data_IF_300836192360
#
_entry.id   IF_300836192360
#
_cell.length_a   1.000
_cell.length_b   1.000
_cell.length_c   1.000
_cell.angle_alpha   90.00
_cell.angle_beta   90.00
_cell.angle_gamma   90.00
#
_symmetry.space_group_name_H-M   'P 1'
#
loop_
_entity.id
_entity.type
_entity.pdbx_description
1 polymer ?
#
# COMPACT_ATOMS: atom_id res chain seq x y z
N UNK A 1 -14.61 -24.55 9.61
CA UNK A 1 -14.22 -23.53 9.07
C UNK A 1 -15.13 -22.63 7.25
N UNK A 2 -15.36 -24.36 6.96
CA UNK A 2 -16.03 -23.66 5.63
C UNK A 2 -16.98 -22.65 5.06
N UNK A 3 -17.56 -22.32 6.02
CA UNK A 3 -17.74 -20.36 5.93
C UNK A 3 -17.01 -19.36 5.87
N UNK A 4 -15.70 -19.52 5.98
CA UNK A 4 -14.64 -18.31 6.82
C UNK A 4 -13.70 -17.82 5.29
N UNK A 5 -13.62 -16.90 5.67
CA UNK A 5 -12.58 -15.74 4.55
C UNK A 5 -11.59 -15.43 5.30
N UNK A 6 -10.46 -15.80 5.04
CA UNK A 6 -9.07 -15.10 6.02
C UNK A 6 -8.32 -13.87 5.02
N UNK A 7 -8.01 -13.00 5.37
CA UNK A 7 -7.27 -12.37 4.56
C UNK A 7 -5.87 -12.07 5.11
N UNK A 8 -4.70 -12.06 4.46
CA UNK A 8 -3.33 -12.45 4.58
C UNK A 8 -2.21 -10.94 3.95
N UNK A 9 -2.53 -9.87 4.88
CA UNK A 9 -1.34 -9.19 4.20
C UNK A 9 -0.21 -9.39 5.38
N UNK A 10 0.60 -9.95 4.75
CA UNK A 10 1.94 -10.33 5.30
C UNK A 10 3.18 -9.43 4.44
N UNK A 11 4.15 -9.59 4.84
CA UNK A 11 5.87 -9.17 3.58
C UNK A 11 6.23 -7.80 3.01
N UNK A 12 5.12 -6.83 3.04
CA UNK A 12 5.33 -5.46 2.92
C UNK A 12 6.07 -5.32 4.29
N UNK A 13 6.55 -5.11 5.28
CA UNK A 13 7.20 -4.41 6.66
C UNK A 13 8.44 -5.28 6.27
N UNK A 14 8.84 -6.06 5.34
CA UNK A 14 10.29 -6.97 5.40
C UNK A 14 10.99 -6.18 4.65
N UNK A 15 10.40 -5.37 4.10
CA UNK A 15 10.92 -3.94 2.85
C UNK A 15 11.20 -2.93 3.95
N UNK A 16 10.10 -2.40 4.06
CA UNK A 16 10.03 -1.04 4.96
C UNK A 16 10.57 -0.59 6.17
N UNK A 17 10.83 -1.97 7.47
CA UNK A 17 11.63 -1.35 8.34
C UNK A 17 12.88 -1.36 7.75
N UNK A 18 13.86 -2.11 6.83
CA UNK A 18 14.89 -2.27 6.46
C UNK A 18 15.54 -0.93 5.97
N UNK A 19 14.20 -0.17 4.75
CA UNK A 19 14.68 1.07 4.45
C UNK A 19 14.25 1.85 5.59
N UNK A 20 13.62 2.08 6.47
CA UNK A 20 14.16 2.71 7.42
C UNK A 20 15.23 2.94 8.35
N UNK A 21 15.91 1.74 8.67
CA UNK A 21 17.35 1.20 9.05
C UNK A 21 18.34 2.11 8.48
N UNK A 22 18.18 2.80 7.19
CA UNK A 22 19.28 2.95 6.23
C UNK A 22 19.90 2.02 5.34
N UNK A 23 19.10 0.71 5.60
CA UNK A 23 19.55 -0.35 4.15
C UNK A 23 19.05 0.49 2.93
N UNK A 24 20.28 0.09 2.28
CA UNK A 24 20.09 0.02 0.38
C UNK A 24 19.49 -0.51 -0.37
N UNK A 25 18.65 0.07 -1.03
CA UNK A 25 17.81 -1.71 -2.07
C UNK A 25 18.63 -2.85 -2.52
N UNK A 26 20.37 -2.64 -3.12
CA UNK A 26 20.64 -3.59 -3.10
C UNK A 26 20.76 -4.77 -2.19
N UNK A 27 20.52 -4.33 -0.36
CA UNK A 27 20.40 -5.06 0.49
C UNK A 27 19.23 -5.60 0.56
N UNK A 28 17.87 -4.71 0.52
CA UNK A 28 16.63 -5.52 0.76
C UNK A 28 16.05 -6.31 -0.26
N UNK A 29 16.06 -6.01 -1.37
CA UNK A 29 15.68 -6.47 -2.84
C UNK A 29 15.96 -8.16 -3.03
N UNK A 30 16.95 -8.85 -1.73
CA UNK A 30 17.51 -9.77 -2.02
C UNK A 30 16.23 -10.94 -1.33
N UNK A 31 15.92 -10.21 0.02
CA UNK A 31 14.85 -10.54 0.67
C UNK A 31 13.38 -10.85 0.11
N UNK A 32 13.29 -10.32 -1.48
CA UNK A 32 11.54 -10.84 -1.93
C UNK A 32 11.47 -12.27 -2.42
N UNK A 33 12.33 -12.84 -2.63
CA UNK A 33 12.24 -14.27 -2.48
C UNK A 33 12.34 -15.00 -1.37
N UNK A 34 12.33 -14.65 -0.30
CA UNK A 34 12.81 -15.34 1.04
C UNK A 34 11.22 -15.02 1.29
N UNK A 35 11.04 -13.19 1.39
CA UNK A 35 9.53 -13.14 1.85
C UNK A 35 8.20 -14.07 0.75
N UNK A 36 8.42 -14.03 -0.25
CA UNK A 36 7.37 -14.79 -0.74
C UNK A 36 7.72 -16.33 -0.10
N UNK A 37 8.33 -16.90 -0.27
CA UNK A 37 8.49 -17.97 0.70
C UNK A 37 7.82 -18.33 1.70
N UNK A 38 8.54 -16.89 2.57
CA UNK A 38 7.52 -17.07 3.75
C UNK A 38 5.97 -16.47 3.77
N UNK A 39 5.74 -16.18 2.75
CA UNK A 39 4.26 -15.91 2.51
C UNK A 39 3.38 -17.41 2.31
N UNK A 40 4.37 -18.30 1.14
CA UNK A 40 3.87 -19.06 0.88
C UNK A 40 3.38 -20.46 1.86
N UNK A 41 4.44 -20.63 2.55
CA UNK A 41 4.70 -21.47 3.97
C UNK A 41 3.30 -20.88 4.75
N UNK A 42 3.06 -19.61 4.95
CA UNK A 42 2.10 -19.43 5.96
C UNK A 42 0.64 -19.48 5.30
N UNK A 43 0.45 -19.94 3.74
CA UNK A 43 -0.76 -20.14 3.36
C UNK A 43 -0.94 -21.55 3.07
N UNK A 44 0.22 -22.23 3.01
CA UNK A 44 0.07 -23.83 2.78
C UNK A 44 -0.17 -24.14 4.37
N UNK A 45 0.45 -23.74 5.72
CA UNK A 45 -0.29 -23.66 7.20
C UNK A 45 -2.15 -23.51 7.43
N UNK A 46 -1.93 -22.64 6.77
CA UNK A 46 -3.60 -22.07 6.94
C UNK A 46 -4.81 -22.97 5.83
N UNK A 47 -4.20 -23.79 4.94
CA UNK A 47 -4.96 -24.67 3.70
C UNK A 47 -5.08 -25.75 5.35
N UNK A 48 -3.48 -26.21 5.44
CA UNK A 48 -3.69 -27.47 6.53
C UNK A 48 -4.36 -27.70 7.65
N UNK A 49 -4.95 -26.16 7.98
CA UNK A 49 -5.95 -25.89 9.00
C UNK A 49 -7.23 -25.40 8.97
N UNK A 50 -7.78 -26.09 7.83
CA UNK A 50 -9.13 -25.87 6.85
C UNK A 50 -9.39 -24.72 6.45
N UNK A 51 -8.33 -24.08 5.66
CA UNK A 51 -8.91 -22.29 5.52
C UNK A 51 -9.49 -22.89 3.83
N UNK A 52 -10.51 -22.42 3.51
CA UNK A 52 -10.83 -22.91 1.86
C UNK A 52 -11.23 -21.51 1.35
N UNK A 53 -11.34 -20.60 1.61
CA UNK A 53 -11.01 -19.11 0.91
C UNK A 53 -9.99 -18.00 1.64
N UNK A 54 -9.17 -17.70 0.95
CA UNK A 54 -7.82 -16.77 1.23
C UNK A 54 -7.87 -15.52 0.60
N UNK A 55 -8.13 -14.13 0.81
CA UNK A 55 -7.46 -12.92 0.16
C UNK A 55 -6.34 -12.92 0.48
N UNK A 56 -5.28 -12.18 -0.84
CA UNK A 56 -3.72 -12.08 -0.53
C UNK A 56 -3.78 -10.91 -1.00
N UNK A 57 -3.55 -9.72 -0.26
CA UNK A 57 -3.61 -8.52 -1.30
C UNK A 57 -2.02 -8.41 -1.39
N UNK A 58 -1.47 -7.89 -2.35
CA UNK A 58 0.11 -7.49 -2.87
C UNK A 58 -0.01 -6.26 -2.20
N UNK A 59 1.55 -5.87 -2.19
CA UNK A 59 2.10 -4.90 -1.47
C UNK A 59 1.46 -3.42 -2.94
N UNK A 60 1.02 -2.67 -2.03
CA UNK A 60 0.97 -1.33 -2.41
C UNK A 60 2.01 -0.43 -3.45
N UNK A 61 1.82 0.64 -4.09
CA UNK A 61 2.96 1.10 -4.85
C UNK A 61 3.96 2.25 -3.47
N UNK A 62 4.62 1.54 -3.09
CA UNK A 62 4.95 1.92 -1.71
C UNK A 62 5.95 3.95 -2.33
N UNK A 63 6.52 3.90 -3.55
CA UNK A 63 6.94 4.68 -4.09
C UNK A 63 6.07 5.94 -4.14
N UNK A 64 4.60 5.62 -4.40
CA UNK A 64 3.54 6.65 -4.09
C UNK A 64 3.21 7.28 -2.88
N UNK A 65 3.45 6.48 -1.72
CA UNK A 65 2.99 7.00 -0.52
C UNK A 65 3.72 8.44 -0.42
N UNK A 66 3.17 9.06 0.46
CA UNK A 66 3.67 10.70 0.93
C UNK A 66 4.63 10.28 2.15
N UNK A 67 4.79 9.48 3.01
CA UNK A 67 5.34 8.93 4.03
C UNK A 67 7.22 8.85 3.32
N UNK A 68 6.51 7.85 2.46
CA UNK A 68 8.24 6.99 1.04
C UNK A 68 8.69 8.00 0.84
N UNK A 69 7.76 8.89 0.09
CA UNK A 69 8.57 9.91 -0.34
C UNK A 69 9.56 11.41 -0.02
N UNK A 70 8.61 11.53 1.33
CA UNK A 70 9.10 12.71 2.36
C UNK A 70 10.52 11.89 2.93
N UNK A 71 10.22 10.41 3.27
CA UNK A 71 11.41 10.30 3.66
C UNK A 71 12.82 9.39 2.79
N UNK A 72 12.66 9.62 1.94
CA UNK A 72 14.15 9.57 0.64
C UNK A 72 14.16 10.44 -0.55
N UNK A 73 13.47 11.65 0.21
CA UNK A 73 13.51 12.80 -0.59
C UNK A 73 15.10 13.09 -0.77
N UNK A 74 16.20 12.93 0.37
CA UNK A 74 17.60 12.67 0.74
C UNK A 74 18.76 12.21 -0.33
N UNK A 75 17.58 11.33 -1.00
CA UNK A 75 18.74 9.99 -1.13
C UNK A 75 18.44 9.70 -2.67
N UNK A 76 17.16 10.60 -3.16
CA UNK A 76 16.58 10.09 -4.34
C UNK A 76 16.64 11.91 -5.22
N UNK A 77 17.17 11.94 -6.63
CA UNK A 77 17.05 12.79 -7.50
C UNK A 77 15.94 12.78 -8.16
N UNK A 78 15.93 13.65 -9.17
CA UNK A 78 14.82 14.17 -9.84
C UNK A 78 14.84 13.14 -10.96
N UNK A 79 15.80 12.38 -11.15
CA UNK A 79 15.74 11.18 -12.27
C UNK A 79 15.15 10.21 -11.63
N UNK A 80 14.75 10.19 -10.05
CA UNK A 80 14.40 8.60 -9.40
C UNK A 80 12.32 9.00 -9.76
N UNK A 81 12.15 9.42 -9.76
CA UNK A 81 11.17 10.34 -9.54
C UNK A 81 10.04 9.74 -11.48
N UNK A 82 8.68 8.98 -11.23
CA UNK A 82 8.00 9.03 -12.39
C UNK A 82 7.53 10.42 -12.62
N UNK A 83 7.73 11.24 -13.93
CA UNK A 83 7.28 12.77 -14.27
C UNK A 83 6.08 12.96 -14.17
N UNK A 84 5.08 11.72 -15.03
CA UNK A 84 3.56 11.48 -14.83
C UNK A 84 2.58 11.46 -13.21
N UNK A 85 3.17 10.93 -12.81
CA UNK A 85 2.73 10.29 -11.31
C UNK A 85 3.37 10.85 -10.16
N UNK A 86 4.75 11.17 -10.16
CA UNK A 86 5.60 11.83 -9.16
C UNK A 86 6.05 10.74 -8.18
N UNK A 87 5.77 9.30 -8.58
CA UNK A 87 6.14 8.68 -7.31
C UNK A 87 7.68 7.87 -7.67
N UNK A 88 8.12 7.64 -6.59
CA UNK A 88 9.75 6.94 -6.47
C UNK A 88 9.33 5.65 -7.60
N UNK A 89 10.48 5.50 -8.94
CA UNK A 89 10.15 4.48 -9.33
C UNK A 89 11.04 3.55 -8.49
N UNK A 90 12.15 3.60 -8.43
CA UNK A 90 13.35 2.13 -7.68
C UNK A 90 12.12 1.55 -6.87
N UNK A 91 11.51 2.45 -5.68
CA UNK A 91 10.56 1.68 -4.80
C UNK A 91 9.45 1.12 -5.08
N UNK A 92 8.97 1.60 -6.49
CA UNK A 92 7.70 1.35 -7.14
C UNK A 92 7.97 -0.63 -7.52
N UNK A 93 9.46 -0.34 -8.48
CA UNK A 93 10.17 -1.41 -8.76
C UNK A 93 10.05 -2.68 -7.70
N UNK A 94 10.39 -2.22 -6.93
CA UNK A 94 10.60 -3.04 -5.71
C UNK A 94 9.23 -3.78 -5.26
N UNK A 95 8.27 -3.02 -5.19
CA UNK A 95 6.75 -3.47 -4.67
C UNK A 95 6.24 -4.64 -6.17
N UNK A 96 6.53 -4.22 -7.03
CA UNK A 96 5.94 -4.71 -8.70
C UNK A 96 6.37 -6.02 -8.62
N UNK A 97 8.36 -6.03 -8.52
CA UNK A 97 8.75 -7.87 -8.16
C UNK A 97 8.42 -8.38 -6.99
N UNK A 98 7.73 -8.13 -5.86
CA UNK A 98 6.85 -8.88 -4.56
C UNK A 98 5.53 -8.92 -5.18
N UNK A 99 4.90 -8.24 -6.04
CA UNK A 99 3.66 -8.61 -6.56
C UNK A 99 3.81 -9.60 -7.55
N UNK A 100 4.81 -9.71 -8.37
CA UNK A 100 4.97 -10.46 -9.43
C UNK A 100 4.91 -12.42 -9.29
N UNK A 101 5.89 -12.09 -8.37
CA UNK A 101 6.40 -13.46 -7.68
C UNK A 101 5.46 -13.85 -6.40
N UNK A 102 4.37 -12.79 -6.04
CA UNK A 102 3.65 -13.30 -4.93
C UNK A 102 2.10 -13.81 -6.18
N UNK A 103 2.25 -13.42 -7.49
CA UNK A 103 1.15 -14.16 -7.99
C UNK A 103 1.92 -15.38 -8.63
N UNK A 104 2.84 -15.42 -8.81
CA UNK A 104 3.42 -17.18 -9.13
C UNK A 104 3.38 -17.90 -8.30
N UNK A 105 4.00 -17.29 -6.82
CA UNK A 105 3.63 -18.45 -6.00
C UNK A 105 1.76 -18.76 -5.48
N UNK A 106 0.91 -18.07 -5.74
CA UNK A 106 -0.36 -18.07 -5.62
C UNK A 106 -0.99 -19.12 -6.64
N UNK A 107 -0.23 -18.94 -8.42
CA UNK A 107 -0.52 -20.11 -8.80
C UNK A 107 -0.07 -21.12 -8.53
N UNK A 108 0.96 -21.15 -8.33
CA UNK A 108 1.83 -22.75 -7.92
C UNK A 108 0.39 -23.01 -7.14
N UNK A 109 0.22 -22.65 -5.61
CA UNK A 109 -0.59 -23.06 -4.46
C UNK A 109 -1.87 -23.51 -5.09
N UNK A 110 -2.74 -22.81 -6.25
CA UNK A 110 -3.98 -23.00 -6.36
C UNK A 110 -3.51 -24.42 -6.98
N UNK A 111 -2.81 -24.89 -7.96
CA UNK A 111 -2.80 -26.30 -8.52
C UNK A 111 -2.37 -26.92 -7.35
N UNK A 112 -1.46 -26.92 -6.28
CA UNK A 112 -1.57 -27.59 -5.52
C UNK A 112 -2.49 -28.03 -4.61
N UNK A 113 -3.70 -27.07 -4.21
CA UNK A 113 -4.93 -27.15 -3.56
C UNK A 113 -6.34 -26.49 -4.35
N UNK A 114 -6.83 -27.52 -5.24
CA UNK A 114 -7.63 -27.50 -5.89
C UNK A 114 -8.54 -26.86 -5.42
N UNK A 115 -9.48 -27.61 -3.71
CA UNK A 115 -10.11 -26.80 -3.77
C UNK A 115 -10.27 -25.69 -2.63
N UNK A 116 -9.13 -25.02 -2.69
CA UNK A 116 -9.11 -23.83 -2.34
C UNK A 116 -9.23 -22.97 -3.20
N UNK A 117 -10.28 -21.69 -2.78
CA UNK A 117 -9.61 -19.85 -3.27
C UNK A 117 -8.89 -19.30 -2.86
N UNK A 118 -7.66 -19.39 -3.22
CA UNK A 118 -6.38 -18.40 -2.95
C UNK A 118 -6.62 -16.62 -3.83
N UNK A 119 -7.16 -15.87 -3.44
CA UNK A 119 -7.69 -14.60 -4.46
C UNK A 119 -6.29 -13.45 -4.49
N UNK A 120 -6.07 -13.12 -5.19
CA UNK A 120 -5.25 -12.06 -5.52
C UNK A 120 -5.61 -10.89 -5.71
N UNK A 121 -5.53 -10.17 -4.66
CA UNK A 121 -5.91 -8.72 -4.69
C UNK A 121 -4.82 -7.91 -4.65
N UNK A 122 -5.16 -7.25 -5.94
CA UNK A 122 -4.46 -6.07 -6.76
C UNK A 122 -4.47 -4.77 -5.64
N UNK A 123 -3.73 -4.33 -4.90
CA UNK A 123 -3.89 -2.89 -4.36
C UNK A 123 -2.71 -1.99 -5.08
N UNK A 124 -2.01 -2.96 -6.06
CA UNK A 124 -0.79 -1.58 -6.61
C UNK A 124 -1.81 -1.47 -7.57
N UNK A 125 -2.23 -1.62 -8.64
CA UNK A 125 -3.35 -1.33 -9.37
C UNK A 125 -4.80 -0.44 -9.14
N UNK A 126 -5.21 -0.62 -8.26
CA UNK A 126 -5.79 0.17 -7.53
C UNK A 126 -5.67 1.19 -7.20
N UNK A 127 -4.44 1.58 -6.22
CA UNK A 127 -3.74 3.28 -5.72
C UNK A 127 -3.12 3.51 -7.36
N UNK A 128 -2.76 3.21 -8.29
CA UNK A 128 -1.95 3.94 -9.01
C UNK A 128 -2.97 4.35 -10.63
N UNK A 129 -3.99 3.79 -9.97
CA UNK A 129 -5.39 4.05 -10.86
C UNK A 129 -5.83 5.51 -10.15
N UNK A 130 -5.90 5.63 -8.60
CA UNK A 130 -6.27 6.95 -8.01
C UNK A 130 -5.06 7.95 -7.87
N UNK A 131 -4.13 7.52 -8.17
CA UNK A 131 -2.75 8.31 -8.28
C UNK A 131 -2.57 8.89 -9.87
N UNK A 132 -2.90 8.35 -10.87
CA UNK A 132 -3.03 8.89 -12.20
C UNK A 132 -4.25 9.54 -12.38
N UNK A 133 -5.57 9.76 -11.83
CA UNK A 133 -6.73 10.18 -11.86
C UNK A 133 -7.17 10.96 -10.66
N UNK A 134 -6.99 11.97 -9.93
CA UNK A 134 -6.80 12.69 -8.72
C UNK A 134 -8.01 13.04 -8.75
N UNK A 135 -8.60 13.12 -10.06
CA UNK A 135 -10.08 14.03 -10.05
C UNK A 135 -11.44 13.41 -9.77
N UNK A 136 -11.29 12.14 -9.72
CA UNK A 136 -12.97 11.24 -9.98
C UNK A 136 -13.40 10.94 -8.64
N UNK A 137 -13.11 12.04 -7.72
CA UNK A 137 -14.30 12.19 -7.02
C UNK A 137 -15.38 13.01 -7.47
N UNK A 138 -16.44 13.19 -6.32
CA UNK A 138 -17.46 13.73 -6.89
C UNK A 138 -16.97 15.41 -6.36
N UNK A 139 -16.64 16.25 -7.78
CA UNK A 139 -16.46 17.92 -7.45
C UNK A 139 -18.06 18.52 -7.11
N UNK A 140 -17.83 18.88 -6.09
CA UNK A 140 -18.52 19.99 -5.92
C UNK A 140 -17.82 20.86 -4.57
N UNK A 141 -17.00 21.60 -4.70
CA UNK A 141 -16.24 22.82 -4.79
C UNK A 141 -16.04 23.82 -5.60
N UNK A 142 -16.92 24.21 -5.83
CA UNK A 142 -16.73 25.45 -6.94
C UNK A 142 -16.28 26.96 -5.53
N UNK A 143 -14.91 26.85 -5.64
CA UNK A 143 -15.06 28.51 -5.46
C UNK A 143 -13.88 28.68 -5.53
N UNK A 144 -13.53 30.32 -6.35
CA UNK A 144 -12.49 30.72 -6.85
C UNK A 144 -11.38 31.22 -5.45
N UNK A 145 -10.39 30.43 -5.20
CA UNK A 145 -9.40 31.29 -4.67
C UNK A 145 -7.95 30.45 -4.60
N UNK A 146 -7.01 30.47 -5.04
CA UNK A 146 -5.30 30.45 -4.45
C UNK A 146 -5.21 28.64 -4.61
N UNK A 147 -4.12 28.99 -5.37
CA UNK A 147 -3.56 27.12 -5.71
C UNK A 147 -3.15 26.56 -4.31
N UNK A 148 -3.68 25.72 -3.62
CA UNK A 148 -3.35 25.30 -2.47
C UNK A 148 -2.15 23.63 -3.08
N UNK A 149 -1.06 24.50 -2.35
CA UNK A 149 -0.11 23.55 -2.15
C UNK A 149 -0.74 21.94 -2.50
N UNK A 150 0.24 21.04 -2.65
CA UNK A 150 -0.15 19.60 -2.83
C UNK A 150 0.92 18.93 -1.62
N UNK A 151 0.03 19.80 0.07
CA UNK A 151 0.32 19.23 1.34
C UNK A 151 -0.37 17.48 1.74
N UNK A 152 0.12 16.63 1.89
CA UNK A 152 -0.32 15.79 2.13
C UNK A 152 -0.84 15.71 3.53
N UNK A 153 -1.98 15.75 4.07
CA UNK A 153 -2.69 15.59 5.33
C UNK A 153 -2.37 14.93 6.12
N UNK A 154 -0.98 14.35 6.22
CA UNK A 154 -0.39 13.90 7.61
C UNK A 154 1.27 14.09 7.01
N UNK A 155 1.44 15.27 7.49
CA UNK A 155 3.27 15.13 7.52
C UNK A 155 3.73 14.65 9.37
N UNK A 156 4.56 14.31 9.12
CA UNK A 156 4.82 14.35 10.64
C UNK A 156 6.02 15.48 10.75
N UNK A 157 5.31 16.39 11.01
CA UNK A 157 6.21 17.32 11.73
C UNK A 157 5.43 17.68 13.35
N UNK A 158 6.65 17.34 13.79
CA UNK A 158 6.09 17.08 15.45
C UNK A 158 5.15 17.02 16.03
N UNK A 159 4.69 16.37 17.37
CA UNK A 159 3.57 16.09 17.85
C UNK A 159 2.62 17.08 18.29
N UNK A 160 2.37 18.19 17.19
CA UNK A 160 1.91 19.14 16.99
C UNK A 160 1.00 19.17 16.21
N UNK A 161 -0.24 19.23 17.37
CA UNK A 161 -1.96 19.94 16.90
C UNK A 161 -1.77 20.14 15.23
N UNK A 162 -2.63 20.01 14.58
CA UNK A 162 -2.80 20.62 12.96
C UNK A 162 -3.33 22.44 13.82
N UNK A 163 -2.84 23.29 13.75
CA UNK A 163 -2.71 24.39 13.59
C UNK A 163 -3.85 24.93 12.91
N UNK A 164 -5.17 25.01 13.36
CA UNK A 164 -6.82 24.97 12.49
C UNK A 164 -6.47 25.98 11.33
N UNK A 165 -6.82 25.46 10.42
CA UNK A 165 -7.60 26.28 9.24
C UNK A 165 -7.04 25.20 8.25
N UNK A 166 -7.61 24.24 8.42
CA UNK A 166 -7.43 23.12 6.87
C UNK A 166 -8.05 21.54 7.05
N UNK A 167 -9.14 21.78 7.25
CA UNK A 167 -9.66 19.87 6.83
C UNK A 167 -11.10 20.35 7.28
N UNK A 168 -11.93 21.11 6.36
CA UNK A 168 -13.80 21.29 6.45
C UNK A 168 -14.22 19.63 6.23
N UNK A 169 -14.15 18.90 7.13
CA UNK A 169 -15.50 17.77 6.65
C UNK A 169 -15.34 17.72 8.46
N UNK A 170 -16.79 17.27 9.02
CA UNK A 170 -16.71 17.47 10.20
C UNK A 170 -16.40 16.06 11.02
N UNK A 171 -15.45 15.22 10.45
CA UNK A 171 -15.50 14.30 11.28
C UNK A 171 -13.64 13.94 11.61
N UNK A 172 -13.09 14.06 13.00
CA UNK A 172 -11.80 14.18 12.65
C UNK A 172 -11.37 12.31 11.83
N UNK A 173 -10.38 12.75 11.48
CA UNK A 173 -9.51 11.09 10.91
C UNK A 173 -8.51 10.42 12.18
N UNK A 174 -9.45 9.92 12.24
CA UNK A 174 -9.43 8.73 13.50
C UNK A 174 -8.51 7.62 12.75
N UNK A 175 -7.33 7.54 13.63
CA UNK A 175 -6.12 6.56 13.15
C UNK A 175 -6.63 5.68 13.11
N UNK A 176 -6.89 5.81 11.79
CA UNK A 176 -7.33 3.83 11.42
C UNK A 176 -6.11 2.60 10.95
N UNK A 177 -5.25 2.38 11.23
CA UNK A 177 -4.44 1.80 11.24
C UNK A 177 -2.82 2.41 11.05
N UNK A 178 -1.82 1.84 11.50
CA UNK A 178 -0.02 2.83 11.64
C UNK A 178 -0.19 3.22 10.55
N UNK A 179 0.00 4.59 10.22
CA UNK A 179 0.67 5.46 9.59
C UNK A 179 0.32 5.93 8.13
N UNK A 180 -0.92 5.32 7.72
CA UNK A 180 -1.57 5.52 6.30
C UNK A 180 -2.82 6.32 6.02
N UNK A 181 -2.69 7.56 6.26
CA UNK A 181 -3.77 8.33 6.11
C UNK A 181 -3.44 8.57 4.23
N UNK A 182 -4.45 7.71 3.83
CA UNK A 182 -4.86 8.27 2.08
C UNK A 182 -5.98 8.74 2.50
N UNK A 183 -6.30 9.75 1.85
CA UNK A 183 -7.89 9.93 1.45
C UNK A 183 -8.59 9.13 0.49
N UNK A 184 -8.06 8.28 -0.04
CA UNK A 184 -8.57 6.86 -0.75
C UNK A 184 -9.27 5.44 0.15
N UNK A 185 -8.34 5.74 1.58
CA UNK A 185 -8.89 4.66 2.35
C UNK A 185 -10.56 5.71 2.92
N UNK A 186 -10.57 6.70 3.46
CA UNK A 186 -11.47 7.35 4.11
C UNK A 186 -12.60 7.48 3.21
N UNK A 187 -12.84 7.49 2.10
CA UNK A 187 -14.05 7.79 1.03
C UNK A 187 -14.49 6.65 0.42
N UNK A 188 -13.97 5.40 0.49
CA UNK A 188 -14.82 4.65 0.13
C UNK A 188 -15.30 3.26 1.12
N UNK A 189 -15.20 3.17 2.19
CA UNK A 189 -15.03 2.45 3.72
C UNK A 189 -15.87 3.05 4.80
N UNK A 190 -16.60 4.09 4.10
CA UNK A 190 -17.22 5.14 5.11
C UNK A 190 -18.98 5.01 4.99
N UNK A 191 -19.29 3.71 3.86
CA UNK A 191 -20.92 3.84 4.04
C UNK A 191 -21.24 2.08 4.84
N UNK A 192 -20.37 1.59 5.27
CA UNK A 192 -20.91 0.48 6.36
C UNK A 192 -19.62 0.64 7.45
N UNK A 193 -20.39 1.34 8.88
CA UNK A 193 -20.71 1.44 10.00
C UNK A 193 -21.97 1.86 10.39
#
# INVERSE_FOLDING_TARGET
MESSLFLVEIGGNDYIHPLFQNNTLGWVKPLVPLVIGSIGSALEALIQLGATTVYVPGVFPLGCSPRHLFLFRGVSTAGDYDPATGCLRWLNDLTALHNSLLRAKLAQLRRDHPGVSLVYVDYYGKIMDAVASPAAGPTTATSPSTARSRAPCCAPTRLSTCPGTGCTSPRPCTRSWPGTCSRMFCSRWSHRC
#
